data_IF_441314738625
#
_entry.id   IF_441314738625
#
_cell.length_a   1.000
_cell.length_b   1.000
_cell.length_c   1.000
_cell.angle_alpha   90.00
_cell.angle_beta   90.00
_cell.angle_gamma   90.00
#
_symmetry.space_group_name_H-M   'P 1'
#
loop_
_entity.id
_entity.type
_entity.pdbx_description
1 polymer ?
#
# COMPACT_ATOMS: atom_id res chain seq x y z
N UNK A 1 16.07 20.66 -43.99
CA UNK A 1 16.04 21.29 -42.99
C UNK A 1 15.01 20.50 -41.58
N UNK A 2 16.43 19.62 -40.45
CA UNK A 2 16.35 18.58 -39.77
C UNK A 2 14.92 19.78 -38.63
N UNK A 3 14.54 19.10 -38.37
CA UNK A 3 13.68 19.51 -37.14
C UNK A 3 14.46 18.91 -35.82
N UNK A 4 14.54 20.07 -34.94
CA UNK A 4 15.61 20.11 -33.53
C UNK A 4 14.37 19.80 -32.97
N UNK A 5 14.06 17.98 -32.19
CA UNK A 5 13.14 17.65 -30.93
C UNK A 5 13.88 18.59 -30.17
N UNK A 6 12.95 19.43 -29.32
CA UNK A 6 13.16 20.01 -27.89
C UNK A 6 13.29 18.95 -26.88
N UNK A 7 14.51 18.15 -26.43
CA UNK A 7 14.58 17.24 -25.31
C UNK A 7 14.97 18.09 -24.09
N UNK A 8 13.91 17.75 -23.24
CA UNK A 8 14.01 18.84 -21.90
C UNK A 8 14.65 17.92 -21.43
N UNK A 9 15.91 18.61 -20.87
CA UNK A 9 16.90 17.70 -19.98
C UNK A 9 16.64 18.14 -18.33
N UNK A 10 16.76 17.37 -17.39
CA UNK A 10 16.95 17.05 -15.86
C UNK A 10 17.54 18.66 -15.37
N UNK A 11 18.65 19.12 -16.38
CA UNK A 11 18.87 20.56 -15.93
C UNK A 11 18.09 21.58 -16.04
N UNK A 12 17.27 21.62 -16.76
CA UNK A 12 16.26 22.27 -16.94
C UNK A 12 15.12 22.22 -15.92
N UNK A 13 14.95 21.35 -15.66
CA UNK A 13 13.93 20.87 -14.49
C UNK A 13 14.45 21.67 -13.26
N UNK A 14 16.24 21.26 -13.03
CA UNK A 14 16.28 21.83 -11.61
C UNK A 14 16.74 23.77 -11.39
N UNK A 15 16.97 23.90 -12.83
CA UNK A 15 16.83 25.50 -12.94
C UNK A 15 15.84 25.94 -13.09
N UNK A 16 14.71 24.95 -13.18
CA UNK A 16 12.96 26.16 -13.15
C UNK A 16 12.77 26.62 -11.65
N UNK A 17 12.92 27.64 -11.06
CA UNK A 17 12.83 28.47 -9.85
C UNK A 17 11.55 28.31 -9.80
N UNK A 18 10.82 27.78 -8.21
CA UNK A 18 9.53 27.84 -8.26
C UNK A 18 8.69 29.42 -9.02
N UNK A 19 7.64 29.29 -9.63
CA UNK A 19 7.19 30.45 -9.97
C UNK A 19 5.71 30.75 -8.92
N UNK A 20 6.84 31.44 -8.34
CA UNK A 20 6.11 32.60 -6.65
C UNK A 20 4.61 32.37 -6.94
N UNK A 21 3.64 32.19 -6.83
CA UNK A 21 2.35 32.62 -6.99
C UNK A 21 2.15 33.89 -5.91
N UNK A 22 1.86 35.18 -6.92
CA UNK A 22 1.71 36.22 -6.64
C UNK A 22 0.45 36.59 -6.35
N UNK A 23 -0.51 35.47 -5.33
CA UNK A 23 -1.38 35.79 -5.23
C UNK A 23 -1.92 36.28 -3.75
N UNK A 24 -0.86 36.67 -2.77
CA UNK A 24 -1.01 37.70 -2.17
C UNK A 24 -1.63 39.01 -1.66
N UNK A 25 -2.71 38.90 -0.65
CA UNK A 25 -4.10 39.95 -0.45
C UNK A 25 -2.46 41.42 0.09
N UNK A 26 -2.57 42.54 -0.22
CA UNK A 26 -1.73 43.41 0.24
C UNK A 26 -2.54 43.93 1.29
N UNK A 27 -1.52 43.98 2.21
CA UNK A 27 -1.43 44.49 3.57
C UNK A 27 -2.00 45.40 3.78
N UNK A 28 -2.83 45.52 4.09
CA UNK A 28 -3.83 47.04 4.94
C UNK A 28 -2.85 47.27 6.47
N UNK A 29 -3.96 49.29 6.72
CA UNK A 29 -2.05 49.51 7.01
C UNK A 29 -1.69 49.13 7.97
N UNK A 30 -0.67 49.36 8.58
CA UNK A 30 -0.15 49.08 10.13
C UNK A 30 -0.85 49.50 11.31
N UNK A 31 -1.42 48.69 11.90
CA UNK A 31 -2.07 48.95 13.26
C UNK A 31 -1.06 48.41 14.39
N UNK A 32 -0.30 49.25 15.16
CA UNK A 32 0.45 49.42 16.30
C UNK A 32 0.24 47.91 17.50
N UNK A 33 0.84 47.12 16.77
CA UNK A 33 1.07 45.94 17.57
C UNK A 33 1.40 46.34 19.41
N UNK A 34 0.64 46.51 19.49
CA UNK A 34 1.07 46.68 21.42
C UNK A 34 1.41 45.63 21.39
N UNK A 35 2.70 45.33 22.15
CA UNK A 35 3.27 43.86 22.12
C UNK A 35 2.62 43.72 23.90
N UNK A 36 2.04 42.81 23.64
CA UNK A 36 1.38 42.20 25.11
C UNK A 36 2.67 41.55 26.01
N UNK A 37 3.17 42.48 27.10
CA UNK A 37 4.35 42.11 27.85
C UNK A 37 3.59 40.65 28.64
N UNK A 38 4.20 39.21 28.11
CA UNK A 38 3.56 38.34 28.31
C UNK A 38 4.70 37.65 29.70
N UNK A 39 3.82 37.85 30.83
CA UNK A 39 4.56 37.68 32.34
C UNK A 39 4.73 35.88 32.24
N UNK A 40 5.36 35.58 32.51
CA UNK A 40 5.44 33.93 32.68
C UNK A 40 5.12 33.49 33.79
N UNK A 41 3.82 33.09 34.12
CA UNK A 41 3.02 32.14 35.01
C UNK A 41 3.80 31.04 35.50
N UNK A 42 4.25 30.27 36.64
CA UNK A 42 4.56 28.75 37.26
C UNK A 42 2.88 28.33 37.09
N UNK A 43 3.24 27.06 37.26
CA UNK A 43 2.28 26.16 37.13
C UNK A 43 1.68 25.77 38.58
N UNK A 44 0.05 25.83 38.81
CA UNK A 44 -0.64 25.99 39.85
C UNK A 44 -0.44 24.96 40.70
N UNK A 45 0.15 25.30 42.02
CA UNK A 45 0.40 24.65 43.43
C UNK A 45 -0.65 23.06 43.04
N UNK A 46 -1.72 22.92 42.79
CA UNK A 46 -2.44 22.27 42.74
C UNK A 46 -2.32 21.19 41.53
N UNK A 47 -1.80 21.64 40.52
CA UNK A 47 -1.51 20.82 39.09
C UNK A 47 -2.59 20.58 38.38
N UNK A 48 -3.92 20.69 38.91
CA UNK A 48 -4.97 21.04 38.51
C UNK A 48 -5.53 21.68 36.89
N UNK A 49 -5.80 20.94 36.08
CA UNK A 49 -5.71 21.73 34.70
C UNK A 49 -6.68 22.98 34.41
N UNK A 50 -7.73 22.48 35.74
CA UNK A 50 -9.20 23.78 35.27
C UNK A 50 -8.53 25.13 35.78
N UNK A 51 -7.66 25.27 36.71
CA UNK A 51 -6.98 26.52 37.28
C UNK A 51 -6.68 26.95 36.46
N UNK A 52 -5.88 26.29 35.00
CA UNK A 52 -4.94 27.44 33.88
C UNK A 52 -5.83 28.87 34.09
N UNK A 53 -5.22 29.65 33.70
CA UNK A 53 -5.86 30.78 32.74
C UNK A 53 -6.47 30.81 31.66
N UNK A 54 -8.01 31.33 32.41
CA UNK A 54 -8.86 31.49 30.75
C UNK A 54 -8.35 32.24 29.69
N UNK A 55 -8.28 32.31 28.80
CA UNK A 55 -7.70 33.38 27.79
C UNK A 55 -9.09 33.77 27.22
N UNK A 56 -8.88 35.36 27.43
CA UNK A 56 -9.90 35.86 26.89
C UNK A 56 -10.48 35.77 25.34
N UNK A 57 -12.01 35.58 24.75
CA UNK A 57 -12.83 35.44 24.20
C UNK A 57 -12.07 36.50 22.35
N UNK A 58 -11.82 37.32 22.90
CA UNK A 58 -11.03 37.84 21.58
C UNK A 58 -9.87 37.67 21.31
N UNK A 59 -8.93 36.42 21.62
CA UNK A 59 -7.42 35.85 21.55
C UNK A 59 -8.00 35.05 20.63
N UNK A 60 -9.55 34.13 20.65
CA UNK A 60 -9.68 33.55 19.28
C UNK A 60 -9.59 34.38 18.16
N UNK A 61 -8.93 34.01 17.08
CA UNK A 61 -8.70 34.35 16.13
C UNK A 61 -9.99 33.73 14.94
N UNK A 62 -10.86 34.81 15.03
CA UNK A 62 -12.13 34.62 13.95
C UNK A 62 -12.24 35.08 12.44
N UNK A 63 -11.07 33.72 12.50
CA UNK A 63 -11.04 33.64 10.82
C UNK A 63 -12.52 33.29 10.97
N UNK A 64 -12.99 33.96 9.01
CA UNK A 64 -14.08 33.60 8.54
C UNK A 64 -13.36 32.18 8.33
N UNK A 65 -14.18 30.86 8.70
CA UNK A 65 -13.71 29.63 8.33
C UNK A 65 -13.11 29.26 7.13
N UNK A 66 -12.44 28.01 7.18
CA UNK A 66 -11.53 27.50 5.68
C UNK A 66 -12.70 27.36 4.76
N UNK A 67 -13.68 28.19 4.28
CA UNK A 67 -14.55 27.65 3.63
C UNK A 67 -14.34 27.19 1.84
N UNK A 68 -13.54 26.44 1.51
CA UNK A 68 -12.95 26.21 0.15
C UNK A 68 -14.61 26.81 -0.43
N UNK A 69 -14.23 27.25 -1.57
CA UNK A 69 -15.36 27.70 -3.03
C UNK A 69 -15.70 26.20 -3.59
N UNK A 70 -16.84 26.44 -4.38
CA UNK A 70 -17.34 25.40 -4.98
C UNK A 70 -16.93 24.37 -5.78
N UNK A 71 -15.78 25.48 -6.58
CA UNK A 71 -14.83 25.01 -7.63
C UNK A 71 -13.86 24.00 -6.58
N UNK A 72 -13.12 24.99 -5.74
CA UNK A 72 -12.21 24.28 -4.92
C UNK A 72 -12.54 22.56 -4.53
N UNK A 73 -13.67 22.75 -4.11
CA UNK A 73 -14.53 21.38 -3.14
C UNK A 73 -14.73 20.34 -4.77
N UNK A 74 -14.89 20.92 -6.25
CA UNK A 74 -15.15 19.85 -7.26
C UNK A 74 -13.99 19.63 -7.24
N UNK A 75 -12.71 20.16 -8.00
CA UNK A 75 -11.43 20.01 -8.20
C UNK A 75 -10.82 19.01 -7.16
N UNK A 76 -10.66 19.20 -5.61
CA UNK A 76 -10.94 18.25 -4.37
C UNK A 76 -11.47 16.53 -4.97
N UNK A 77 -12.70 16.68 -5.18
CA UNK A 77 -13.64 15.38 -5.35
C UNK A 77 -13.05 14.40 -6.69
N UNK A 78 -12.70 15.52 -7.83
CA UNK A 78 -12.03 14.81 -8.73
C UNK A 78 -10.83 14.14 -8.90
N UNK A 79 -9.59 14.93 -7.99
CA UNK A 79 -8.31 14.48 -7.83
C UNK A 79 -8.48 13.38 -7.04
N UNK A 80 -9.04 13.50 -5.83
CA UNK A 80 -9.57 11.78 -4.89
C UNK A 80 -9.90 11.08 -5.86
N UNK A 81 -10.98 11.01 -6.27
CA UNK A 81 -11.34 9.98 -7.80
C UNK A 81 -10.59 9.09 -8.21
N UNK A 82 -9.47 10.13 -8.67
CA UNK A 82 -8.62 10.06 -9.86
C UNK A 82 -7.09 9.07 -9.19
N UNK A 83 -6.82 9.60 -8.06
CA UNK A 83 -5.97 8.78 -6.90
C UNK A 83 -6.64 7.94 -6.81
N UNK A 84 -7.96 7.21 -6.29
CA UNK A 84 -8.46 6.33 -6.08
C UNK A 84 -8.53 5.17 -7.12
N UNK A 85 -8.65 5.46 -8.64
CA UNK A 85 -8.97 4.90 -9.77
C UNK A 85 -7.36 3.92 -9.93
N UNK A 86 -6.55 4.60 -10.06
CA UNK A 86 -4.97 4.74 -10.07
C UNK A 86 -4.66 3.67 -9.34
N UNK A 87 -4.87 3.56 -7.44
CA UNK A 87 -4.60 2.91 -6.73
C UNK A 87 -5.44 1.31 -6.51
N UNK A 88 -6.82 1.67 -6.97
CA UNK A 88 -7.93 0.37 -7.35
C UNK A 88 -6.99 -0.26 -8.36
N UNK A 89 -6.36 0.41 -9.38
CA UNK A 89 -6.49 -0.34 -10.75
C UNK A 89 -4.35 -1.02 -10.30
N UNK A 90 -3.62 -0.86 -9.61
CA UNK A 90 -2.68 -1.19 -9.16
C UNK A 90 -2.62 -2.22 -8.18
N UNK A 91 -3.50 -2.38 -7.32
CA UNK A 91 -4.24 -3.42 -6.70
C UNK A 91 -4.43 -4.42 -7.24
N UNK A 92 -4.90 -3.97 -8.31
CA UNK A 92 -6.16 -5.27 -9.04
C UNK A 92 -4.96 -6.08 -9.99
N UNK A 93 -3.83 -5.40 -11.07
CA UNK A 93 -3.28 -6.02 -11.34
C UNK A 93 -1.80 -6.60 -10.47
N UNK A 94 -1.78 -5.95 -9.32
CA UNK A 94 -0.58 -6.89 -8.20
C UNK A 94 -1.82 -8.31 -7.82
N UNK A 95 -2.65 -8.32 -7.43
CA UNK A 95 -3.43 -9.26 -7.26
C UNK A 95 -3.83 -10.87 -8.20
N UNK A 96 -3.94 -9.89 -9.75
CA UNK A 96 -4.18 -10.91 -10.53
C UNK A 96 -2.63 -11.47 -11.01
N UNK A 97 -1.52 -10.67 -10.61
CA UNK A 97 -0.06 -11.38 -11.03
C UNK A 97 0.09 -12.53 -10.17
N UNK A 98 -0.33 -12.43 -9.02
CA UNK A 98 -0.46 -13.06 -7.62
C UNK A 98 -1.13 -14.49 -8.26
N UNK A 99 -2.30 -14.42 -8.09
CA UNK A 99 -3.01 -15.48 -8.94
C UNK A 99 -2.76 -15.84 -10.03
N UNK A 100 -2.44 -15.71 -10.47
CA UNK A 100 -1.39 -16.07 -12.16
C UNK A 100 -0.05 -17.34 -11.36
N UNK A 101 0.21 -16.97 -11.21
CA UNK A 101 1.16 -17.47 -9.82
C UNK A 101 1.10 -18.70 -9.15
N UNK A 102 -0.41 -18.42 -8.37
CA UNK A 102 -0.93 -19.59 -7.89
C UNK A 102 -1.47 -20.59 -8.88
N UNK A 103 -2.24 -20.16 -9.60
CA UNK A 103 -2.22 -20.97 -10.80
C UNK A 103 -1.74 -21.37 -11.76
N UNK A 104 -0.27 -21.03 -12.29
CA UNK A 104 0.46 -21.48 -12.82
C UNK A 104 1.21 -22.82 -11.69
N UNK A 105 1.75 -22.92 -10.08
CA UNK A 105 1.73 -23.58 -9.29
C UNK A 105 1.33 -24.46 -8.89
N UNK A 106 -0.26 -24.57 -8.98
CA UNK A 106 -1.31 -25.36 -9.10
C UNK A 106 -1.00 -26.34 -10.30
N UNK A 107 -1.42 -25.62 -11.35
CA UNK A 107 -0.93 -27.03 -12.31
C UNK A 107 0.45 -27.49 -12.59
N UNK A 108 1.78 -26.81 -11.97
CA UNK A 108 2.86 -27.32 -11.86
C UNK A 108 2.88 -28.63 -10.99
N UNK A 109 1.97 -28.53 -9.82
CA UNK A 109 2.19 -29.44 -8.86
C UNK A 109 1.03 -30.56 -9.52
N UNK A 110 0.36 -30.32 -10.14
CA UNK A 110 -0.95 -31.43 -10.93
C UNK A 110 0.21 -32.40 -11.83
N UNK A 111 1.07 -31.53 -13.00
CA UNK A 111 1.32 -32.15 -14.05
C UNK A 111 2.82 -32.95 -12.80
N UNK A 112 3.25 -32.41 -12.11
CA UNK A 112 4.25 -33.35 -11.28
C UNK A 112 3.46 -34.48 -10.86
N UNK A 113 2.71 -34.25 -9.88
CA UNK A 113 2.20 -35.54 -9.57
C UNK A 113 1.73 -36.88 -10.57
N UNK A 114 1.08 -35.96 -11.75
CA UNK A 114 0.88 -36.80 -13.01
C UNK A 114 1.98 -37.59 -13.35
N UNK A 115 3.10 -36.76 -13.81
CA UNK A 115 4.24 -37.48 -14.46
C UNK A 115 4.78 -38.28 -13.41
N UNK A 116 4.74 -38.04 -11.46
CA UNK A 116 5.49 -39.25 -10.79
C UNK A 116 4.96 -40.42 -11.18
N UNK A 117 3.52 -40.25 -11.11
CA UNK A 117 2.74 -41.61 -11.43
C UNK A 117 2.67 -42.27 -12.49
N UNK A 118 2.82 -41.86 -13.52
CA UNK A 118 3.28 -42.42 -15.09
C UNK A 118 4.98 -42.60 -15.27
N UNK A 119 5.60 -42.10 -14.52
CA UNK A 119 7.25 -42.48 -14.44
C UNK A 119 7.32 -43.92 -13.28
N UNK A 120 6.33 -44.02 -12.10
CA UNK A 120 6.51 -44.74 -11.26
C UNK A 120 6.75 -46.12 -11.54
N UNK A 121 8.00 -46.77 -12.00
CA UNK A 121 8.25 -48.04 -12.01
C UNK A 121 7.91 -49.37 -11.22
N UNK A 122 6.46 -50.08 -11.41
CA UNK A 122 6.24 -50.83 -10.49
C UNK A 122 6.20 -52.48 -10.63
N UNK A 123 6.61 -53.02 -9.87
CA UNK A 123 7.11 -54.66 -9.65
C UNK A 123 5.81 -55.21 -9.63
N UNK A 124 5.09 -56.19 -10.32
CA UNK A 124 4.12 -56.76 -10.22
C UNK A 124 4.18 -57.73 -9.50
N UNK A 125 3.31 -57.99 -8.42
CA UNK A 125 3.51 -59.07 -7.39
C UNK A 125 2.38 -60.72 -7.69
N UNK A 126 2.93 -61.50 -8.41
CA UNK A 126 2.73 -62.80 -9.13
C UNK A 126 2.07 -63.36 -7.77
N UNK A 127 3.01 -63.93 -6.76
CA UNK A 127 2.56 -64.39 -5.47
C UNK A 127 2.56 -63.61 -4.13
N UNK A 128 1.46 -64.04 -3.44
CA UNK A 128 1.59 -63.08 -2.07
C UNK A 128 1.72 -63.70 -0.76
N UNK A 129 2.17 -64.91 -1.04
CA UNK A 129 2.81 -65.70 -0.07
C UNK A 129 4.11 -64.92 0.74
N UNK A 130 4.90 -64.56 -0.34
CA UNK A 130 6.26 -64.11 -0.46
C UNK A 130 6.30 -62.53 0.68
N UNK A 131 5.21 -61.59 0.52
CA UNK A 131 4.71 -60.43 1.48
C UNK A 131 4.91 -61.02 2.67
N UNK A 132 3.58 -62.01 3.18
CA UNK A 132 3.28 -62.49 4.46
C UNK A 132 4.31 -63.08 4.93
N UNK A 133 5.31 -63.68 4.49
CA UNK A 133 6.80 -63.93 5.07
C UNK A 133 7.81 -62.79 5.18
N UNK A 134 7.38 -61.94 4.97
CA UNK A 134 8.47 -60.50 5.09
C UNK A 134 8.23 -59.86 6.20
N UNK A 135 9.52 -59.39 6.74
CA UNK A 135 9.75 -59.00 8.37
C UNK A 135 9.44 -57.86 8.34
N UNK A 136 8.48 -57.37 9.10
CA UNK A 136 7.52 -55.73 9.67
C UNK A 136 8.49 -54.79 9.35
N UNK A 137 9.65 -55.00 9.59
CA UNK A 137 10.32 -53.35 8.73
C UNK A 137 10.73 -53.29 7.09
N UNK A 138 10.55 -54.43 6.43
CA UNK A 138 10.65 -54.32 5.42
C UNK A 138 9.31 -53.91 5.17
N UNK A 139 8.34 -54.61 5.03
CA UNK A 139 6.60 -53.97 4.70
C UNK A 139 6.60 -53.15 5.13
N UNK A 140 7.18 -52.12 6.12
CA UNK A 140 7.20 -50.11 5.78
C UNK A 140 6.99 -50.05 4.65
N UNK A 141 8.38 -49.89 4.26
CA UNK A 141 8.94 -49.74 3.11
C UNK A 141 8.26 -49.76 1.65
N UNK A 142 7.29 -50.92 1.51
CA UNK A 142 6.56 -51.44 0.53
C UNK A 142 4.96 -50.54 0.50
N UNK A 143 5.45 -49.76 -0.86
CA UNK A 143 4.15 -49.04 -1.30
C UNK A 143 3.48 -49.62 -2.03
N UNK A 144 1.93 -50.08 -2.00
CA UNK A 144 0.73 -50.70 -2.84
C UNK A 144 0.31 -49.32 -3.98
N UNK A 145 0.66 -49.93 -5.15
CA UNK A 145 -0.05 -49.50 -6.02
C UNK A 145 -0.76 -50.27 -6.60
N UNK A 146 -2.15 -49.62 -7.55
CA UNK A 146 -2.91 -50.71 -8.37
C UNK A 146 -2.56 -50.12 -9.85
N UNK A 147 -2.64 -51.15 -10.18
CA UNK A 147 -2.41 -51.55 -11.60
C UNK A 147 -3.07 -52.18 -12.33
N UNK A 148 -4.26 -52.55 -11.94
CA UNK A 148 -5.69 -53.20 -12.64
C UNK A 148 -6.71 -52.23 -12.94
N UNK A 149 -6.37 -51.08 -12.32
CA UNK A 149 -7.18 -50.02 -13.87
C UNK A 149 -6.54 -48.88 -15.07
N UNK A 150 -5.83 -49.67 -15.58
CA UNK A 150 -5.00 -49.12 -16.56
C UNK A 150 -5.69 -49.59 -17.51
#
# INVERSE_FOLDING_TARGET
>A
MASDEKVTRMEDILNASPTENTDAPKSSPNVEKRERINIPRGKPKSGRVWKEEKTKFSSIIKTRGIRLSLAKKQKLREDLKRVKELSRAIKAQKQADKEAKKQRRRENLKRAEENRKKSEVVQVIKNTAKIKRMKKKQLRMIEKRDTTNM
#
